data_IF_266617480725
#
_entry.id   IF_266617480725
#
_cell.length_a   1.000
_cell.length_b   1.000
_cell.length_c   1.000
_cell.angle_alpha   90.00
_cell.angle_beta   90.00
_cell.angle_gamma   90.00
#
_symmetry.space_group_name_H-M   'P 1'
#
loop_
_entity.id
_entity.type
_entity.pdbx_description
1 polymer ?
#
# COMPACT_ATOMS: atom_id res chain seq x y z
N UNK A 1 42.26 48.68 38.11
CA UNK A 1 40.93 47.92 37.52
C UNK A 1 40.80 47.09 35.95
N UNK A 2 41.15 45.75 36.11
CA UNK A 2 41.15 44.98 34.83
C UNK A 2 39.57 44.72 34.83
N UNK A 3 39.61 44.80 33.43
CA UNK A 3 37.88 44.73 32.68
C UNK A 3 38.77 43.33 32.07
N UNK A 4 37.96 42.12 32.31
CA UNK A 4 37.92 40.77 31.80
C UNK A 4 36.94 40.99 30.96
N UNK A 5 37.44 40.76 28.98
CA UNK A 5 36.21 40.70 28.36
C UNK A 5 36.07 39.27 28.52
N UNK A 6 34.68 38.56 28.38
CA UNK A 6 34.72 37.32 28.58
C UNK A 6 34.07 36.87 26.81
N UNK A 7 34.73 36.58 26.28
CA UNK A 7 34.13 36.11 24.39
C UNK A 7 33.68 35.18 24.63
N UNK A 8 31.93 35.32 24.03
CA UNK A 8 31.35 33.77 24.28
C UNK A 8 31.36 33.17 22.85
N UNK A 9 32.09 31.98 22.97
CA UNK A 9 31.84 30.91 22.08
C UNK A 9 30.76 30.81 21.78
N UNK A 10 29.88 31.14 20.55
CA UNK A 10 28.35 30.30 20.07
C UNK A 10 28.83 28.88 18.93
N UNK A 11 28.74 28.15 19.79
CA UNK A 11 28.63 27.05 18.75
C UNK A 11 27.28 27.02 18.03
N UNK A 12 27.19 27.10 16.50
CA UNK A 12 25.80 26.41 15.68
C UNK A 12 26.25 25.34 15.32
N UNK A 13 25.28 24.28 16.21
CA UNK A 13 25.21 22.89 15.99
C UNK A 13 24.21 22.99 14.45
N UNK A 14 24.58 22.97 13.44
CA UNK A 14 24.16 22.44 11.74
C UNK A 14 23.50 21.64 12.62
N UNK A 15 22.23 20.92 12.25
CA UNK A 15 21.59 20.51 11.78
C UNK A 15 21.28 19.67 10.97
N UNK A 16 21.79 18.76 10.15
CA UNK A 16 22.07 18.67 8.48
C UNK A 16 20.81 17.00 8.41
N UNK A 17 19.48 17.84 8.35
CA UNK A 17 18.67 16.99 7.86
C UNK A 17 19.07 15.93 6.93
N UNK A 18 19.06 14.91 6.80
CA UNK A 18 19.20 14.10 5.75
C UNK A 18 18.10 14.08 5.04
N UNK A 19 17.93 14.89 4.05
CA UNK A 19 16.97 14.21 3.33
C UNK A 19 17.41 13.05 2.35
N UNK A 20 16.15 11.91 2.77
CA UNK A 20 16.82 10.36 2.28
C UNK A 20 15.85 10.47 0.80
N UNK A 21 16.69 10.89 0.17
CA UNK A 21 16.56 10.67 -1.45
C UNK A 21 15.82 9.62 -2.02
N UNK A 22 14.56 9.91 -2.32
CA UNK A 22 14.15 8.27 -2.80
C UNK A 22 14.71 7.18 -3.49
N UNK A 23 15.14 6.15 -2.81
CA UNK A 23 16.32 5.28 -3.72
C UNK A 23 15.44 4.72 -5.01
N UNK A 24 15.60 5.50 -6.09
CA UNK A 24 15.48 5.13 -7.85
C UNK A 24 15.92 3.38 -7.24
N UNK A 25 14.71 2.40 -7.48
CA UNK A 25 14.83 1.11 -7.76
C UNK A 25 14.77 0.76 -8.92
N UNK A 26 16.03 0.16 -9.28
CA UNK A 26 16.86 0.29 -10.52
C UNK A 26 16.23 -0.96 -11.30
N UNK A 27 14.81 -0.72 -11.42
CA UNK A 27 14.23 -1.96 -12.50
C UNK A 27 15.04 -2.53 -13.97
N UNK A 28 15.02 -3.69 -13.60
CA UNK A 28 15.93 -4.31 -14.69
C UNK A 28 15.88 -3.52 -15.82
N UNK A 29 16.59 -3.44 -16.90
CA UNK A 29 16.49 -2.70 -18.07
C UNK A 29 15.39 -3.77 -19.14
N UNK A 30 14.52 -3.14 -19.50
CA UNK A 30 14.01 -3.69 -20.21
C UNK A 30 12.87 -5.25 -20.30
N UNK A 31 11.62 -4.62 -19.93
CA UNK A 31 10.25 -5.81 -19.41
C UNK A 31 11.05 -7.37 -19.61
N UNK A 32 10.17 -7.62 -17.88
CA UNK A 32 10.63 -8.72 -17.44
C UNK A 32 9.65 -9.89 -18.39
N UNK A 33 9.74 -9.94 -19.67
CA UNK A 33 9.12 -11.06 -20.81
C UNK A 33 8.76 -12.43 -20.36
N UNK A 34 7.34 -12.27 -19.60
CA UNK A 34 6.52 -13.66 -19.38
C UNK A 34 7.04 -14.15 -21.06
N UNK A 35 7.37 -15.59 -20.71
CA UNK A 35 7.10 -16.16 -21.93
C UNK A 35 6.05 -17.30 -21.79
N UNK A 36 5.37 -18.05 -22.48
CA UNK A 36 4.47 -19.08 -22.40
C UNK A 36 4.85 -20.16 -21.84
N UNK A 37 6.28 -20.13 -21.77
CA UNK A 37 6.68 -21.63 -20.78
C UNK A 37 6.85 -21.24 -19.35
N UNK A 38 6.81 -20.13 -19.13
CA UNK A 38 6.80 -19.61 -17.50
C UNK A 38 5.45 -19.83 -17.03
N UNK A 39 4.08 -19.20 -18.17
CA UNK A 39 3.51 -19.09 -17.68
C UNK A 39 2.34 -20.25 -17.40
N UNK A 40 2.83 -21.42 -18.51
CA UNK A 40 2.03 -22.58 -18.19
C UNK A 40 2.36 -23.32 -16.60
N UNK A 41 2.81 -23.27 -15.98
CA UNK A 41 3.38 -23.64 -14.78
C UNK A 41 3.19 -22.82 -13.18
N UNK A 42 2.90 -21.52 -13.68
CA UNK A 42 3.14 -20.67 -13.02
C UNK A 42 1.93 -20.32 -11.68
N UNK A 43 2.25 -20.27 -10.58
CA UNK A 43 1.06 -20.09 -9.10
C UNK A 43 0.98 -19.12 -9.20
N UNK A 44 0.09 -18.47 -9.47
CA UNK A 44 -0.46 -17.28 -9.50
C UNK A 44 -1.61 -17.14 -7.81
N UNK A 45 -0.41 -16.15 -7.31
CA UNK A 45 -1.00 -15.71 -5.91
C UNK A 45 -2.25 -14.12 -5.89
N UNK A 46 -3.20 -14.77 -5.65
CA UNK A 46 -4.23 -13.40 -5.48
C UNK A 46 -3.84 -12.60 -4.19
N UNK A 47 -3.66 -11.30 -4.38
CA UNK A 47 -3.63 -10.45 -3.01
C UNK A 47 -4.97 -9.64 -2.71
N UNK A 48 -5.26 -9.22 -1.89
CA UNK A 48 -6.12 -7.93 -0.98
C UNK A 48 -5.24 -6.98 -0.18
N UNK A 49 -4.21 -6.17 -0.92
CA UNK A 49 -3.34 -5.27 0.08
C UNK A 49 -3.69 -5.22 1.35
N UNK A 50 -4.87 -4.32 1.18
CA UNK A 50 -5.92 -3.83 2.66
C UNK A 50 -6.06 -4.22 3.38
N UNK A 51 -6.00 -6.26 3.24
CA UNK A 51 -6.54 -7.04 4.15
C UNK A 51 -5.34 -7.74 4.36
N UNK A 52 -4.22 -7.74 3.88
CA UNK A 52 -3.01 -8.65 4.04
C UNK A 52 -2.30 -8.38 5.31
N UNK A 53 -2.27 -7.16 6.33
CA UNK A 53 -1.83 -6.90 7.30
C UNK A 53 -2.82 -5.76 7.88
N UNK A 54 -2.16 -5.51 8.97
CA UNK A 54 -3.32 -4.92 10.05
C UNK A 54 -2.61 -3.26 9.60
N UNK A 55 -1.86 -3.06 8.28
CA UNK A 55 -1.31 -1.70 8.10
C UNK A 55 -2.31 -1.40 6.69
N UNK A 56 -2.56 -2.83 6.20
CA UNK A 56 -3.23 -2.45 4.79
C UNK A 56 -2.21 -1.65 3.44
N UNK A 57 -1.09 -2.36 3.79
CA UNK A 57 0.07 -1.28 3.21
C UNK A 57 0.97 -1.89 2.10
N UNK A 58 1.41 -1.60 1.04
CA UNK A 58 2.54 -2.09 0.02
C UNK A 58 3.29 -2.19 0.41
N UNK A 59 4.16 -1.48 1.65
CA UNK A 59 5.53 -1.99 2.47
C UNK A 59 4.94 -3.30 3.43
N UNK A 60 3.79 -3.36 3.73
CA UNK A 60 3.67 -4.55 4.83
C UNK A 60 3.77 -6.21 3.75
N UNK A 61 3.12 -5.91 2.35
CA UNK A 61 2.93 -6.63 2.05
C UNK A 61 4.51 -7.36 1.07
N UNK A 62 5.47 -6.54 0.55
CA UNK A 62 6.39 -6.46 0.34
C UNK A 62 7.57 -7.48 1.08
N UNK A 63 7.12 -7.24 2.55
CA UNK A 63 8.32 -8.05 3.64
C UNK A 63 7.78 -9.53 3.68
N UNK A 64 6.51 -10.01 2.91
CA UNK A 64 6.72 -11.64 2.55
C UNK A 64 6.35 -11.97 1.06
N UNK A 65 7.03 -11.09 0.13
CA UNK A 65 7.22 -11.42 -0.86
C UNK A 65 8.50 -13.06 -0.97
N UNK A 66 9.43 -12.57 -0.15
CA UNK A 66 10.56 -13.87 -0.51
C UNK A 66 9.86 -15.06 -0.06
N UNK A 67 8.99 -15.40 1.20
CA UNK A 67 8.30 -16.30 1.17
C UNK A 67 6.82 -16.74 0.34
N UNK A 68 6.58 -16.12 -0.15
CA UNK A 68 5.89 -16.17 -1.66
C UNK A 68 6.22 -16.91 -2.50
N UNK A 69 7.89 -16.39 -2.63
CA UNK A 69 8.77 -17.02 -3.63
C UNK A 69 8.86 -18.42 -3.31
N UNK A 70 9.43 -18.42 -1.99
CA UNK A 70 9.83 -20.04 -1.71
C UNK A 70 8.87 -20.85 -1.96
N UNK A 71 7.38 -20.76 -1.64
CA UNK A 71 5.97 -21.06 -2.13
C UNK A 71 5.94 -21.40 -3.91
N UNK A 72 6.89 -20.92 -4.28
CA UNK A 72 6.80 -21.41 -5.85
C UNK A 72 5.67 -20.17 -6.76
N UNK A 73 5.49 -19.31 -6.03
CA UNK A 73 4.32 -17.89 -6.52
C UNK A 73 5.39 -17.73 -7.96
N UNK A 74 5.18 -16.77 -9.08
CA UNK A 74 5.28 -16.53 -10.05
C UNK A 74 5.21 -15.53 -10.44
N UNK A 75 3.76 -15.32 -9.88
CA UNK A 75 2.65 -14.25 -10.22
C UNK A 75 1.47 -13.56 -9.23
N UNK A 76 2.12 -12.61 -8.78
CA UNK A 76 1.36 -12.02 -8.11
C UNK A 76 0.28 -11.41 -8.37
N UNK A 77 -0.80 -11.44 -8.51
CA UNK A 77 -1.92 -10.42 -8.58
C UNK A 77 -2.58 -9.68 -7.55
N UNK A 78 -2.56 -8.25 -8.13
CA UNK A 78 -3.40 -7.39 -7.46
C UNK A 78 -4.38 -7.28 -7.27
N UNK A 79 -5.53 -7.11 -5.99
CA UNK A 79 -6.20 -6.68 -6.52
C UNK A 79 -6.85 -5.52 -6.19
N UNK A 80 -7.94 -5.00 -6.89
CA UNK A 80 -7.54 -3.11 -7.07
C UNK A 80 -7.18 -2.56 -5.78
N UNK A 81 -6.45 -1.68 -6.07
CA UNK A 81 -5.86 -0.56 -5.39
C UNK A 81 -6.40 0.70 -4.87
N UNK A 82 -7.51 1.12 -5.89
CA UNK A 82 -7.90 2.50 -6.23
C UNK A 82 -8.95 2.60 -5.22
N UNK A 83 -9.61 4.32 -5.38
CA UNK A 83 -10.41 4.47 -4.03
C UNK A 83 -11.65 3.74 -4.66
N UNK A 84 -12.56 3.12 -3.47
CA UNK A 84 -13.43 2.42 -3.46
C UNK A 84 -15.11 3.57 -3.48
N UNK A 85 -15.90 3.16 -4.60
CA UNK A 85 -16.96 4.21 -4.40
C UNK A 85 -17.45 4.09 -3.21
N UNK A 86 -18.06 5.22 -2.42
CA UNK A 86 -18.71 5.60 -1.62
C UNK A 86 -20.43 5.35 -1.39
N UNK A 87 -20.74 5.67 -3.02
CA UNK A 87 -22.32 5.49 -3.26
C UNK A 87 -22.80 3.67 -3.44
N UNK A 88 -23.63 3.73 -3.13
CA UNK A 88 -24.52 1.98 -2.88
C UNK A 88 -23.88 1.43 -2.75
N UNK A 89 -22.80 1.05 -1.56
CA UNK A 89 -21.79 0.12 -0.99
C UNK A 89 -22.71 -0.91 -0.26
N UNK A 90 -22.41 -2.48 -1.08
CA UNK A 90 -23.04 -3.65 0.18
C UNK A 90 -22.55 -3.59 1.11
N UNK A 91 -23.59 -3.59 2.47
CA UNK A 91 -23.03 -4.38 3.70
C UNK A 91 -23.55 -5.58 3.81
N UNK A 92 -24.49 -6.29 3.03
CA UNK A 92 -24.38 -7.48 3.15
C UNK A 92 -25.01 -8.12 1.32
N UNK A 93 -24.34 -9.32 1.71
CA UNK A 93 -24.50 -10.22 0.31
C UNK A 93 -26.29 -11.13 -0.19
N UNK A 94 -26.48 -11.92 -1.32
CA UNK A 94 -27.72 -12.49 -1.23
C UNK A 94 -28.85 -11.54 -1.79
N UNK A 95 -29.99 -12.24 -1.97
CA UNK A 95 -31.78 -11.96 -2.30
C UNK A 95 -31.62 -10.66 -1.36
N UNK A 96 -31.60 -10.65 0.21
CA UNK A 96 -31.71 -9.60 0.92
C UNK A 96 -30.80 -9.05 1.06
N UNK A 97 -30.04 -8.24 0.03
CA UNK A 97 -28.65 -7.91 -0.05
C UNK A 97 -29.37 -6.25 0.29
N UNK A 98 -28.44 -5.70 1.54
CA UNK A 98 -29.01 -3.84 2.06
C UNK A 98 -27.67 -3.25 1.51
N UNK A 99 -27.93 -2.04 1.12
CA UNK A 99 -26.83 -1.12 1.20
C UNK A 99 -26.18 -0.35 2.59
N UNK A 100 -25.12 -0.13 2.37
CA UNK A 100 -24.32 0.52 3.75
C UNK A 100 -25.06 1.79 4.09
N UNK A 101 -25.72 2.42 3.52
CA UNK A 101 -26.40 3.64 3.95
C UNK A 101 -27.80 3.31 4.32
N UNK A 102 -28.16 1.73 4.70
CA UNK A 102 -29.35 1.27 5.22
C UNK A 102 -29.30 0.79 6.55
N UNK A 103 -27.76 0.35 7.19
CA UNK A 103 -27.27 0.02 8.01
C UNK A 103 -26.98 1.04 9.37
N UNK A 104 -27.42 0.40 10.30
CA UNK A 104 -27.26 2.09 11.68
C UNK A 104 -26.20 2.73 11.38
N UNK A 105 -26.32 4.24 11.41
CA UNK A 105 -24.85 5.28 11.16
C UNK A 105 -23.68 4.93 11.86
N UNK A 106 -23.96 4.29 12.88
CA UNK A 106 -22.35 4.02 13.73
C UNK A 106 -21.87 2.67 12.89
N UNK A 107 -22.30 1.98 12.45
CA UNK A 107 -21.80 0.71 11.54
C UNK A 107 -21.75 0.99 10.33
N UNK A 108 -22.56 2.17 9.22
CA UNK A 108 -21.86 1.91 8.20
C UNK A 108 -20.33 1.93 7.65
N UNK A 109 -19.77 2.57 8.40
CA UNK A 109 -18.37 2.42 8.30
C UNK A 109 -17.63 1.32 8.09
N UNK A 110 -17.80 0.21 8.58
CA UNK A 110 -17.66 -1.19 8.57
C UNK A 110 -17.98 -1.55 7.27
N UNK A 111 -18.45 -0.98 6.47
CA UNK A 111 -18.91 -1.52 4.90
C UNK A 111 -18.01 -0.95 4.26
N UNK A 112 -17.36 -1.50 3.30
CA UNK A 112 -16.50 -0.90 2.28
C UNK A 112 -16.73 -0.93 1.06
N UNK A 113 -17.80 -2.01 0.75
CA UNK A 113 -18.18 -2.52 -0.51
C UNK A 113 -17.29 -3.30 -0.82
N UNK A 114 -17.28 -3.13 -2.34
CA UNK A 114 -16.18 -4.07 -3.34
C UNK A 114 -15.52 -3.13 -3.79
N UNK A 115 -14.11 -3.55 -3.77
CA UNK A 115 -12.88 -3.37 -3.98
C UNK A 115 -12.79 -3.18 -5.70
N UNK A 116 -13.81 -4.15 -6.48
CA UNK A 116 -14.09 -3.57 -7.68
C UNK A 116 -14.86 -2.41 -8.28
N UNK A 117 -15.76 -1.82 -6.92
CA UNK A 117 -16.24 -0.75 -7.50
C UNK A 117 -15.43 0.92 -7.60
N UNK A 118 -14.51 0.81 -8.27
CA UNK A 118 -13.71 1.68 -8.65
C UNK A 118 -14.40 2.99 -8.43
N UNK A 119 -14.46 4.11 -8.16
CA UNK A 119 -14.54 5.56 -8.10
C UNK A 119 -13.69 6.92 -9.05
N UNK A 120 -12.11 5.93 -8.89
CA UNK A 120 -11.29 6.82 -9.85
C UNK A 120 -9.88 6.23 -10.03
N UNK A 121 -10.10 5.54 -10.72
CA UNK A 121 -8.64 5.32 -11.89
C UNK A 121 -7.47 5.88 -11.90
N UNK A 122 -7.27 7.04 -11.50
CA UNK A 122 -5.82 8.10 -11.30
C UNK A 122 -5.27 7.77 -9.84
N UNK A 123 -6.03 7.33 -8.91
CA UNK A 123 -5.46 8.21 -7.67
C UNK A 123 -5.51 6.34 -6.80
N UNK A 124 -4.36 6.08 -5.65
CA UNK A 124 -3.89 5.01 -5.46
C UNK A 124 -3.57 5.36 -3.71
#
# INVERSE_FOLDING_TARGET
MKKLLLSGLIISTLISCKTSQPQIVNLPPEGYHLTDSSLENAVIYEVNIRQYSPEGSFNAFTKDIPNLKQLGVKVIWVMPIFPISQTKRKATGGDDSKFASEMPVAEQHKYLGSYYAVSDFKKV
#
